data_IF_656485685425
#
_entry.id   IF_656485685425
#
_cell.length_a   1.000
_cell.length_b   1.000
_cell.length_c   1.000
_cell.angle_alpha   90.00
_cell.angle_beta   90.00
_cell.angle_gamma   90.00
#
_symmetry.space_group_name_H-M   'P 1'
#
loop_
_entity.id
_entity.type
_entity.pdbx_description
1 polymer ?
#
# COMPACT_ATOMS: atom_id res chain seq x y z
N UNK A 1 20.93 6.23 40.45
CA UNK A 1 21.13 6.84 39.17
C UNK A 1 22.08 6.66 38.38
N UNK A 2 22.24 5.39 37.25
CA UNK A 2 23.79 5.00 36.05
C UNK A 2 24.33 6.24 35.54
N UNK A 3 25.43 6.54 35.79
CA UNK A 3 26.07 7.68 35.18
C UNK A 3 25.91 7.88 33.71
N UNK A 4 25.47 8.68 33.41
CA UNK A 4 24.94 8.84 31.88
C UNK A 4 26.40 9.72 31.45
N UNK A 5 27.07 9.17 30.87
CA UNK A 5 28.44 9.82 30.09
C UNK A 5 27.77 10.98 29.21
N UNK A 6 28.59 12.08 29.06
CA UNK A 6 28.79 13.29 28.11
C UNK A 6 28.05 12.44 26.79
N UNK A 7 26.80 12.73 26.34
CA UNK A 7 26.11 12.71 24.90
C UNK A 7 26.94 13.44 24.11
N UNK A 8 28.54 12.45 23.71
CA UNK A 8 28.72 13.23 22.44
C UNK A 8 28.19 13.27 21.28
N UNK A 9 27.52 14.16 20.58
CA UNK A 9 26.77 14.16 19.59
C UNK A 9 28.01 13.69 18.15
N UNK A 10 28.55 12.92 18.40
CA UNK A 10 29.34 12.46 16.81
C UNK A 10 28.34 12.73 15.67
N UNK A 11 28.57 13.47 15.04
CA UNK A 11 28.38 13.14 13.58
C UNK A 11 28.92 11.67 13.20
N UNK A 12 28.16 10.66 12.97
CA UNK A 12 28.70 9.64 13.18
C UNK A 12 29.09 9.68 11.29
N UNK A 13 30.32 9.60 11.19
CA UNK A 13 31.81 9.58 9.78
C UNK A 13 31.09 9.06 9.05
N UNK A 14 30.66 8.27 8.86
CA UNK A 14 30.54 7.20 7.77
C UNK A 14 28.80 6.82 7.80
N UNK A 15 27.65 7.77 8.21
CA UNK A 15 26.12 7.21 7.67
C UNK A 15 25.79 8.31 6.32
N UNK A 16 25.69 7.68 5.01
CA UNK A 16 24.99 7.67 4.13
C UNK A 16 23.91 8.36 4.25
N UNK A 17 23.67 9.77 4.86
CA UNK A 17 22.05 10.50 4.48
C UNK A 17 21.55 10.11 3.32
N UNK A 18 21.91 10.38 2.37
CA UNK A 18 21.24 10.54 1.23
C UNK A 18 20.68 8.93 0.88
N UNK A 19 21.55 7.26 1.42
CA UNK A 19 21.46 6.61 1.38
C UNK A 19 19.89 5.85 1.96
N UNK A 20 20.15 6.47 3.19
CA UNK A 20 18.90 6.63 4.39
C UNK A 20 17.89 7.02 3.89
N UNK A 21 17.72 8.46 3.93
CA UNK A 21 16.28 8.78 2.79
C UNK A 21 15.77 8.12 1.68
N UNK A 22 16.48 7.93 0.82
CA UNK A 22 16.36 7.22 -0.46
C UNK A 22 15.38 5.58 0.08
N UNK A 23 16.30 5.04 1.09
CA UNK A 23 15.43 3.62 1.46
C UNK A 23 13.99 4.17 2.30
N UNK A 24 13.96 5.36 3.32
CA UNK A 24 12.94 5.67 3.47
C UNK A 24 11.65 5.89 2.91
N UNK A 25 12.00 6.52 2.05
CA UNK A 25 11.12 7.06 0.96
C UNK A 25 10.31 6.29 0.40
N UNK A 26 11.49 4.91 0.06
CA UNK A 26 10.91 3.70 -0.63
C UNK A 26 9.99 2.49 0.09
N UNK A 27 10.47 3.02 1.65
CA UNK A 27 9.90 2.40 2.48
C UNK A 27 8.02 2.51 2.57
N UNK A 28 8.58 4.28 2.49
CA UNK A 28 6.85 4.50 2.86
C UNK A 28 6.11 4.57 1.69
N UNK A 29 6.40 4.67 0.19
CA UNK A 29 6.12 3.85 -1.07
C UNK A 29 5.50 2.76 -0.74
N UNK A 30 6.31 1.77 -0.54
CA UNK A 30 5.78 0.03 -0.72
C UNK A 30 4.44 -0.16 0.91
N UNK A 31 4.49 0.40 2.13
CA UNK A 31 3.91 0.57 3.12
C UNK A 31 2.25 1.16 2.52
N UNK A 32 2.22 2.33 1.76
CA UNK A 32 1.35 2.87 1.12
C UNK A 32 0.48 2.01 0.38
N UNK A 33 1.76 1.52 -0.68
CA UNK A 33 0.63 0.37 -1.84
C UNK A 33 0.22 -0.96 -1.45
N UNK A 34 1.31 -1.77 -0.24
CA UNK A 34 1.07 -2.93 0.20
C UNK A 34 -0.40 -2.81 0.90
N UNK A 35 -1.08 -1.35 1.24
CA UNK A 35 -1.69 -1.04 2.92
C UNK A 35 -2.95 -0.89 1.86
N UNK A 36 -2.90 0.09 0.45
CA UNK A 36 -4.10 -0.09 -0.76
C UNK A 36 -4.59 -1.57 -1.14
N UNK A 37 -3.69 -2.10 -1.66
CA UNK A 37 -3.46 -3.58 -1.64
C UNK A 37 -4.73 -4.73 -1.23
N UNK A 38 -4.20 -4.18 0.39
CA UNK A 38 -4.42 -5.19 1.35
C UNK A 38 -6.30 -4.65 1.05
N UNK A 39 -6.38 -3.42 1.53
CA UNK A 39 -8.09 -2.69 1.00
C UNK A 39 -8.82 -3.24 -0.02
N UNK A 40 -8.29 -3.61 -1.29
CA UNK A 40 -8.65 -3.68 -2.29
C UNK A 40 -9.03 -5.48 -2.45
N UNK A 41 -8.07 -6.65 -1.75
CA UNK A 41 -8.44 -7.70 -1.17
C UNK A 41 -9.85 -8.08 -0.11
N UNK A 42 -9.48 -7.23 0.58
CA UNK A 42 -10.72 -6.96 1.68
C UNK A 42 -12.16 -6.25 0.46
N UNK A 43 -12.67 -5.41 0.12
CA UNK A 43 -12.99 -5.37 -0.01
C UNK A 43 -13.80 -6.15 -1.64
N UNK A 44 -12.77 -7.04 -2.51
CA UNK A 44 -13.04 -8.60 -3.36
C UNK A 44 -13.36 -9.66 -2.57
N UNK A 45 -13.13 -9.56 -1.03
CA UNK A 45 -13.45 -10.63 -0.46
C UNK A 45 -15.18 -10.49 0.57
N UNK A 46 -14.89 -9.26 0.16
CA UNK A 46 -16.78 -8.68 1.04
C UNK A 46 -17.69 -8.72 -0.26
N UNK A 47 -17.48 -8.16 -1.40
CA UNK A 47 -18.06 -8.48 -2.61
C UNK A 47 -18.30 -9.88 -2.87
N UNK A 48 -17.55 -10.64 -2.92
CA UNK A 48 -17.37 -12.20 -3.00
C UNK A 48 -18.12 -13.12 -1.75
N UNK A 49 -17.71 -12.83 -0.86
CA UNK A 49 -17.93 -14.20 0.27
C UNK A 49 -19.22 -13.26 1.30
N UNK A 50 -19.13 -11.85 1.24
CA UNK A 50 -20.38 -11.42 2.47
C UNK A 50 -21.42 -11.00 1.46
N UNK A 51 -21.21 -10.10 0.14
CA UNK A 51 -22.29 -10.00 -0.56
C UNK A 51 -22.74 -11.35 -1.88
N UNK A 52 -21.76 -12.42 -1.21
CA UNK A 52 -21.87 -13.47 -2.53
C UNK A 52 -22.20 -13.35 -4.22
N UNK A 53 -21.33 -12.48 -4.34
CA UNK A 53 -21.48 -11.91 -6.02
C UNK A 53 -20.32 -12.03 -6.41
N UNK A 54 -19.28 -13.70 -6.67
CA UNK A 54 -18.44 -14.00 -6.60
C UNK A 54 -17.67 -13.57 -7.87
N UNK A 55 -18.52 -13.54 -8.99
CA UNK A 55 -18.26 -13.04 -10.31
C UNK A 55 -18.03 -11.49 -10.99
N UNK A 56 -18.15 -10.92 -9.80
CA UNK A 56 -18.08 -9.68 -9.69
C UNK A 56 -17.17 -9.32 -8.70
N UNK A 57 -16.58 -10.38 -7.87
CA UNK A 57 -15.28 -10.31 -7.22
C UNK A 57 -13.75 -10.75 -7.94
N UNK A 58 -14.34 -11.08 -9.31
CA UNK A 58 -12.97 -11.59 -9.84
C UNK A 58 -12.33 -10.33 -10.40
N UNK A 59 -13.35 -9.46 -11.24
CA UNK A 59 -12.46 -8.40 -11.40
C UNK A 59 -12.16 -7.51 -10.44
N UNK A 60 -12.39 -7.44 -9.24
CA UNK A 60 -11.61 -6.84 -8.37
C UNK A 60 -10.27 -7.29 -7.85
N UNK A 61 -10.23 -8.18 -7.80
CA UNK A 61 -9.10 -8.83 -7.59
C UNK A 61 -7.68 -8.94 -8.79
N UNK A 62 -8.08 -8.69 -9.56
CA UNK A 62 -7.19 -8.39 -10.89
C UNK A 62 -7.20 -7.03 -10.83
N UNK A 63 -8.20 -6.16 -10.92
CA UNK A 63 -7.90 -4.82 -10.47
C UNK A 63 -6.71 -4.65 -9.59
N UNK A 64 -6.79 -5.09 -8.01
CA UNK A 64 -6.02 -5.27 -7.31
C UNK A 64 -4.50 -5.47 -7.50
N UNK A 65 -4.71 -6.52 -7.94
CA UNK A 65 -2.71 -7.38 -8.44
C UNK A 65 -2.58 -6.45 -9.88
N UNK A 66 -3.12 -6.00 -10.72
CA UNK A 66 -2.30 -4.96 -11.47
C UNK A 66 -2.03 -3.91 -10.91
N UNK A 67 -3.14 -3.41 -10.45
CA UNK A 67 -2.83 -1.73 -9.66
C UNK A 67 -1.65 -2.20 -8.97
N UNK A 68 -1.34 -3.23 -8.03
CA UNK A 68 -0.26 -3.49 -7.40
C UNK A 68 1.17 -3.50 -8.06
N UNK A 69 1.38 -4.45 -9.43
CA UNK A 69 2.21 -4.72 -10.14
C UNK A 69 2.59 -3.42 -11.01
N UNK A 70 1.36 -2.43 -11.24
CA UNK A 70 1.62 -1.06 -11.81
C UNK A 70 2.77 -0.15 -10.81
N UNK A 71 1.92 -0.22 -9.57
CA UNK A 71 2.50 0.96 -8.99
C UNK A 71 3.94 0.53 -8.29
N UNK A 72 4.59 -0.77 -8.44
CA UNK A 72 5.84 -1.44 -7.52
C UNK A 72 6.44 -0.95 -8.94
N UNK A 73 6.42 -0.88 -10.18
CA UNK A 73 7.35 -0.62 -11.17
C UNK A 73 7.36 0.93 -11.69
N UNK A 74 5.87 1.80 -11.35
CA UNK A 74 6.45 3.06 -11.71
C UNK A 74 6.62 3.80 -10.93
N UNK A 75 7.31 3.79 -9.97
CA UNK A 75 7.95 4.92 -8.76
C UNK A 75 6.37 5.71 -8.57
N UNK A 76 5.04 5.52 -8.67
CA UNK A 76 4.05 6.43 -8.94
C UNK A 76 3.28 5.52 -8.04
N UNK A 77 2.54 6.34 -6.73
CA UNK A 77 1.30 5.96 -5.95
C UNK A 77 0.04 6.43 -6.90
N UNK A 78 0.45 6.69 -8.22
CA UNK A 78 -1.06 6.53 -8.95
C UNK A 78 -1.81 5.03 -8.96
N UNK A 79 -1.04 4.35 -9.75
CA UNK A 79 -1.92 2.70 -10.00
C UNK A 79 -2.54 2.52 -8.86
N UNK A 80 -2.18 2.96 -7.76
CA UNK A 80 -2.46 1.98 -6.23
C UNK A 80 -3.95 3.21 -5.76
N UNK A 81 -3.77 4.55 -6.15
CA UNK A 81 -5.38 5.15 -6.23
C UNK A 81 -6.74 4.88 -7.36
N UNK A 82 -5.88 4.29 -8.39
CA UNK A 82 -6.82 3.80 -9.46
C UNK A 82 -7.53 2.46 -9.38
N UNK A 83 -6.79 1.77 -8.85
CA UNK A 83 -7.15 0.33 -8.63
C UNK A 83 -8.03 0.09 -7.46
N UNK A 84 -7.53 1.51 -6.33
CA UNK A 84 -8.99 1.47 -5.02
C UNK A 84 -9.57 2.09 -5.54
N UNK A 85 -10.17 2.92 -6.33
CA UNK A 85 -11.25 3.78 -7.17
C UNK A 85 -12.00 3.12 -7.89
N UNK A 86 -11.57 1.74 -8.45
CA UNK A 86 -12.24 0.98 -9.36
C UNK A 86 -13.12 0.06 -8.58
N UNK A 87 -11.97 -0.52 -7.71
CA UNK A 87 -12.62 -1.46 -6.60
C UNK A 87 -13.80 -1.18 -5.59
N UNK A 88 -13.27 0.17 -5.28
CA UNK A 88 -14.63 0.65 -4.45
C UNK A 88 -15.91 1.09 -5.23
N UNK A 89 -15.88 1.63 -6.45
CA UNK A 89 -16.78 1.92 -7.15
C UNK A 89 -17.69 0.28 -7.40
N UNK A 90 -17.01 -0.98 -7.74
CA UNK A 90 -17.36 -1.95 -7.70
C UNK A 90 -18.19 -2.91 -6.46
N UNK A 91 -17.74 -2.53 -5.54
CA UNK A 91 -18.04 -3.03 -4.51
C UNK A 91 -19.52 -1.73 -4.06
N UNK A 92 -19.29 -0.79 -4.15
CA UNK A 92 -20.68 0.32 -3.65
C UNK A 92 -21.71 0.17 -4.99
N UNK A 93 -21.12 -0.77 -6.21
CA UNK A 93 -22.56 -1.19 -7.02
C UNK A 93 -23.02 -2.35 -6.59
N UNK A 94 -22.16 -3.35 -5.73
CA UNK A 94 -22.77 -4.33 -5.25
C UNK A 94 -23.72 -4.66 -4.24
N UNK A 95 -23.39 -3.17 -3.47
CA UNK A 95 -24.06 -3.10 -2.05
C UNK A 95 -25.56 -2.93 -2.15
N UNK A 96 -25.89 -1.88 -3.79
CA UNK A 96 -27.08 -1.42 -3.44
C UNK A 96 -27.56 -2.14 -4.61
N UNK A 97 -26.92 -3.04 -5.44
CA UNK A 97 -27.86 -3.74 -6.18
C UNK A 97 -28.35 -5.06 -5.44
#
# INVERSE_FOLDING_TARGET
>A
MADHGTVEYATATGNDYPAHEQTYESFVKYAFDGSIHVINLLLGLTVGGVLGHWFMAIPVFLIAIIGLIAALGSGSKTPSYVAFALSFLIFGFTALS
#
